data_IF_130861159116
#
_entry.id   IF_130861159116
#
_cell.length_a   1.000
_cell.length_b   1.000
_cell.length_c   1.000
_cell.angle_alpha   90.00
_cell.angle_beta   90.00
_cell.angle_gamma   90.00
#
_symmetry.space_group_name_H-M   'P 1'
#
loop_
_entity.id
_entity.type
_entity.pdbx_description
1 polymer ?
#
# COMPACT_ATOMS: atom_id res chain seq x y z
N UNK A 1 14.02 -4.06 3.98
CA UNK A 1 13.01 -4.30 2.69
C UNK A 1 11.68 -3.19 3.61
N UNK A 2 11.60 -4.27 4.45
CA UNK A 2 9.83 -4.49 4.92
C UNK A 2 9.82 -2.43 5.41
N UNK A 3 10.84 -2.01 6.71
CA UNK A 3 10.58 -0.41 7.01
C UNK A 3 11.42 0.71 5.77
N UNK A 4 11.72 -0.11 4.53
CA UNK A 4 11.68 1.11 3.31
C UNK A 4 10.41 1.06 2.82
N UNK A 5 9.26 0.12 2.85
CA UNK A 5 8.30 0.18 1.89
C UNK A 5 7.19 1.43 3.28
N UNK A 6 7.51 1.02 4.20
CA UNK A 6 6.97 2.07 5.43
C UNK A 6 7.42 3.43 4.96
N UNK A 7 9.08 3.37 5.29
CA UNK A 7 9.28 4.86 4.50
C UNK A 7 8.28 5.28 3.23
N UNK A 8 8.37 4.58 2.37
CA UNK A 8 7.44 5.26 1.32
C UNK A 8 6.30 5.86 1.61
N UNK A 9 5.42 5.13 2.42
CA UNK A 9 4.36 5.49 2.84
C UNK A 9 3.95 6.58 3.80
N UNK A 10 4.96 6.68 4.45
CA UNK A 10 5.00 8.06 5.08
C UNK A 10 5.37 9.14 4.46
N UNK A 11 6.38 9.15 3.21
CA UNK A 11 6.83 10.19 2.42
C UNK A 11 5.78 10.63 1.54
N UNK A 12 5.10 9.86 1.21
CA UNK A 12 3.88 9.94 0.30
C UNK A 12 2.67 10.51 1.01
N UNK A 13 2.49 10.58 2.60
CA UNK A 13 1.60 10.90 3.50
C UNK A 13 -0.03 10.31 2.89
N UNK A 14 0.54 8.80 3.21
CA UNK A 14 -0.88 7.70 2.75
C UNK A 14 -0.68 7.00 3.87
N UNK A 15 0.10 6.90 4.84
CA UNK A 15 -0.55 6.57 6.42
C UNK A 15 -0.37 7.33 7.46
N UNK A 16 -1.07 7.29 8.74
CA UNK A 16 -0.95 8.26 9.70
C UNK A 16 0.12 7.77 10.42
N UNK A 17 0.42 8.71 11.85
CA UNK A 17 1.48 8.11 13.09
C UNK A 17 0.96 7.32 13.73
N UNK A 18 0.04 6.51 13.50
CA UNK A 18 -0.65 4.73 13.86
C UNK A 18 -0.11 4.11 13.20
N UNK A 19 0.55 4.47 12.02
CA UNK A 19 0.27 3.34 11.08
C UNK A 19 -0.86 2.74 10.24
N UNK A 20 -1.57 3.11 10.20
CA UNK A 20 -2.79 3.36 9.92
C UNK A 20 -3.02 3.95 8.52
N UNK A 21 -3.37 2.96 7.25
CA UNK A 21 -3.29 3.53 5.94
C UNK A 21 -4.83 4.18 5.08
N UNK A 22 -4.37 5.56 5.14
CA UNK A 22 -5.81 5.98 3.66
C UNK A 22 -5.99 5.65 2.87
N UNK A 23 -6.53 4.27 2.19
CA UNK A 23 -6.76 4.51 0.95
C UNK A 23 -7.11 5.02 -0.29
N UNK A 24 -7.93 6.24 -0.01
CA UNK A 24 -8.51 7.20 -0.58
C UNK A 24 -7.15 8.02 -1.19
N UNK A 25 -6.37 8.13 -0.01
CA UNK A 25 -4.94 9.22 -0.63
C UNK A 25 -4.27 8.41 -1.37
N UNK A 26 -4.24 7.10 -1.16
CA UNK A 26 -3.42 6.25 -2.00
C UNK A 26 -3.27 5.99 -2.99
N UNK A 27 -4.89 6.03 -3.35
CA UNK A 27 -5.63 6.30 -5.06
C UNK A 27 -5.32 8.14 -5.43
N UNK A 28 -5.35 8.07 -4.51
CA UNK A 28 -4.99 9.95 -5.13
C UNK A 28 -3.73 10.34 -5.35
N UNK A 29 -2.71 9.22 -4.66
CA UNK A 29 -1.13 9.86 -5.17
C UNK A 29 -0.92 8.74 -6.73
N UNK A 30 -1.69 7.66 -6.91
CA UNK A 30 -1.56 7.10 -8.41
C UNK A 30 -1.83 7.66 -9.66
N UNK A 31 -1.36 7.68 -10.43
CA UNK A 31 -1.97 8.36 -11.33
C UNK A 31 -3.25 7.37 -11.89
N UNK A 32 -3.75 8.26 -12.63
CA UNK A 32 -5.61 8.41 -12.57
C UNK A 32 -6.06 6.99 -13.65
N UNK A 33 -4.87 6.28 -14.67
CA UNK A 33 -5.02 5.07 -15.21
C UNK A 33 -5.28 4.09 -14.51
N UNK A 34 -4.40 4.02 -13.01
CA UNK A 34 -4.43 3.17 -12.41
C UNK A 34 -5.44 3.02 -11.24
N UNK A 35 -6.37 3.86 -11.06
CA UNK A 35 -7.27 3.94 -9.94
C UNK A 35 -8.20 2.44 -10.02
N UNK A 36 -8.73 2.61 -11.20
CA UNK A 36 -9.76 1.06 -11.74
C UNK A 36 -8.92 -0.49 -11.23
N UNK A 37 -7.49 -0.21 -11.22
CA UNK A 37 -6.69 -1.68 -11.12
C UNK A 37 -6.76 -0.98 -9.36
N UNK A 38 -6.15 -0.31 -8.49
CA UNK A 38 -5.66 0.10 -7.36
C UNK A 38 -7.16 -0.46 -6.56
N UNK A 39 -8.46 -0.03 -7.10
CA UNK A 39 -9.43 -0.79 -6.07
C UNK A 39 -9.62 -2.18 -6.26
N UNK A 40 -9.34 -2.97 -7.20
CA UNK A 40 -9.75 -4.07 -6.87
C UNK A 40 -8.45 -4.74 -5.88
N UNK A 41 -7.53 -4.25 -6.29
CA UNK A 41 -6.32 -4.07 -4.44
C UNK A 41 -6.72 -4.15 -3.52
N UNK A 42 -7.33 -3.07 -3.09
CA UNK A 42 -7.93 -2.18 -1.88
C UNK A 42 -9.00 -3.83 -1.44
N UNK A 43 -9.97 -3.98 -2.06
CA UNK A 43 -11.05 -4.68 -1.64
C UNK A 43 -10.15 -6.28 -1.31
N UNK A 44 -9.29 -6.23 -1.40
CA UNK A 44 -8.98 -7.73 -0.94
C UNK A 44 -7.52 -7.25 -0.13
N UNK A 45 -6.73 -6.58 0.12
CA UNK A 45 -5.88 -5.98 0.87
C UNK A 45 -6.13 -4.91 1.90
N UNK A 46 -7.44 -4.90 2.35
CA UNK A 46 -8.17 -3.69 3.06
C UNK A 46 -7.17 -3.56 4.69
N UNK A 47 -7.12 -4.99 5.25
CA UNK A 47 -6.94 -4.71 6.16
C UNK A 47 -5.14 -5.48 6.79
N UNK A 48 -4.52 -4.91 6.92
CA UNK A 48 -2.72 -4.95 6.73
C UNK A 48 -2.96 -5.72 7.99
N UNK A 49 -1.88 -6.72 7.90
CA UNK A 49 -1.31 -7.49 9.37
C UNK A 49 0.11 -7.16 9.32
N UNK A 50 0.11 -7.13 11.11
CA UNK A 50 1.49 -7.22 11.27
C UNK A 50 1.58 -6.44 13.02
N UNK A 51 2.43 -7.06 13.35
CA UNK A 51 3.10 -6.11 14.86
C UNK A 51 3.46 -4.49 14.41
N UNK A 52 3.96 -4.19 13.79
CA UNK A 52 4.57 -3.28 13.54
C UNK A 52 4.17 -2.31 12.41
N UNK A 53 4.33 -1.08 12.01
CA UNK A 53 4.45 -0.49 10.86
C UNK A 53 5.32 -1.11 9.46
N UNK A 54 6.25 -1.44 9.54
CA UNK A 54 7.20 -2.29 8.84
C UNK A 54 6.69 -3.80 8.37
N UNK A 55 5.96 -4.06 9.05
CA UNK A 55 5.07 -5.62 8.90
C UNK A 55 3.61 -4.94 8.97
N UNK A 56 3.28 -4.31 8.63
CA UNK A 56 1.96 -3.97 7.70
C UNK A 56 2.01 -3.18 6.58
N UNK A 57 3.15 -2.75 6.00
CA UNK A 57 3.64 -2.29 4.80
C UNK A 57 4.67 -3.46 4.07
N UNK A 58 4.94 -4.48 4.75
CA UNK A 58 5.47 -5.30 3.85
C UNK A 58 4.12 -6.42 3.80
N UNK A 59 3.51 -6.83 5.31
CA UNK A 59 2.08 -6.94 4.01
C UNK A 59 1.46 -6.92 3.27
N UNK A 60 0.71 -5.56 3.41
CA UNK A 60 0.31 -5.19 1.78
C UNK A 60 1.23 -4.95 0.53
N UNK A 61 2.33 -4.37 0.70
CA UNK A 61 2.97 -4.72 -0.72
C UNK A 61 3.00 -6.38 -1.44
N UNK A 62 2.91 -7.08 -0.18
CA UNK A 62 2.95 -8.69 -0.68
C UNK A 62 2.07 -8.78 -1.29
N UNK A 63 0.77 -8.28 -0.66
CA UNK A 63 -0.85 -8.84 -0.95
C UNK A 63 -0.97 -8.14 -2.40
N UNK A 64 -0.81 -6.67 -2.58
CA UNK A 64 -0.93 -6.37 -4.13
C UNK A 64 -0.34 -6.99 -4.90
N UNK A 65 1.30 -7.42 -4.84
CA UNK A 65 2.09 -8.34 -5.67
C UNK A 65 1.41 -9.25 -6.04
N UNK A 66 1.16 -10.24 -5.21
CA UNK A 66 0.32 -11.55 -5.18
C UNK A 66 -0.79 -11.34 -6.08
N UNK A 67 -1.75 -10.42 -5.48
CA UNK A 67 -3.10 -9.63 -6.69
C UNK A 67 -3.07 -9.43 -8.36
N UNK A 68 -1.73 -9.20 -8.19
CA UNK A 68 -1.56 -8.05 -9.61
C UNK A 68 -0.41 -7.62 -10.04
N UNK A 69 0.99 -8.94 -10.20
CA UNK A 69 2.49 -8.58 -10.39
C UNK A 69 2.77 -8.09 -11.55
N UNK A 70 1.71 -7.66 -12.49
CA UNK A 70 1.81 -6.90 -13.64
C UNK A 70 1.80 -5.93 -13.85
N UNK A 71 0.78 -4.93 -12.49
CA UNK A 71 0.76 -3.46 -12.29
C UNK A 71 1.36 -3.08 -11.41
N UNK A 72 2.02 -3.90 -10.42
CA UNK A 72 2.52 -4.28 -9.03
C UNK A 72 4.10 -2.78 -9.25
N UNK A 73 4.54 -2.20 -8.85
CA UNK A 73 5.70 -1.91 -9.10
C UNK A 73 6.43 -1.30 -7.42
N UNK A 74 7.42 -1.30 -7.16
CA UNK A 74 8.05 -0.85 -5.87
C UNK A 74 9.40 0.40 -6.48
N UNK A 75 9.58 1.37 -5.92
CA UNK A 75 10.64 2.26 -6.45
C UNK A 75 11.69 1.73 -5.61
#
# INVERSE_FOLDING_TARGET
LKCYMNCLFHQAGVVNDKGEFHYVKIQDFLPESMHLITLNWFKRCLYPEGENGCEKAFWLNKCWKTRDPVHYFLP
#
